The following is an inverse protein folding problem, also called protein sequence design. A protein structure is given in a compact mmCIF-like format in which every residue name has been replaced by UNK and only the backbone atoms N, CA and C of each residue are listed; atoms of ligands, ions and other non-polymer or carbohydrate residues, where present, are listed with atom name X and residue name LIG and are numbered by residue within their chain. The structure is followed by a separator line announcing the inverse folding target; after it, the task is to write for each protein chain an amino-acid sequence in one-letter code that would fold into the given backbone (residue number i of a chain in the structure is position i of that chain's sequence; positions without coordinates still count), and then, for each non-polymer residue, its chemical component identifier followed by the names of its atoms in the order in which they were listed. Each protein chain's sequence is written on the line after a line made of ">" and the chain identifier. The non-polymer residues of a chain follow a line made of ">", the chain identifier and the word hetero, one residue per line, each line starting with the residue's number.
data_IF_563203389121
#
_entry.id   IF_563203389121
#
_cell.length_a   1.000
_cell.length_b   1.000
_cell.length_c   1.000
_cell.angle_alpha   90.00
_cell.angle_beta   90.00
_cell.angle_gamma   90.00
#
_symmetry.space_group_name_H-M   'P 1'
#
loop_
_entity.id
_entity.type
_entity.pdbx_description
1 polymer ?
#
# COMPACT_ATOMS: atom_id res chain seq x y z
N UNK A 1 4.35 27.55 45.82
CA UNK A 1 4.07 26.46 46.25
C UNK A 1 2.97 25.81 45.98
N UNK A 2 2.95 25.50 44.87
CA UNK A 2 1.95 25.01 44.80
C UNK A 2 2.32 22.92 44.08
N UNK A 3 2.10 22.18 44.83
CA UNK A 3 2.23 21.13 44.85
C UNK A 3 1.54 19.80 43.40
N UNK A 4 2.25 20.17 42.25
CA UNK A 4 1.52 19.01 41.20
C UNK A 4 1.43 17.65 41.64
N UNK A 5 -0.18 17.29 41.88
CA UNK A 5 0.11 15.66 42.29
C UNK A 5 0.13 15.73 41.01
N UNK A 6 0.75 14.28 40.89
CA UNK A 6 0.64 13.30 39.94
C UNK A 6 -0.27 12.55 40.35
N UNK A 7 -1.30 12.35 39.08
CA UNK A 7 -2.36 11.40 38.89
C UNK A 7 -1.70 9.92 39.40
N UNK A 8 -2.45 9.18 40.06
CA UNK A 8 -2.10 7.56 40.74
C UNK A 8 -1.36 6.98 39.39
N UNK A 9 -0.33 7.23 38.75
CA UNK A 9 -0.44 5.76 37.99
C UNK A 9 -1.32 4.06 37.89
N UNK A 10 -2.00 4.29 37.48
CA UNK A 10 -2.85 2.48 37.20
C UNK A 10 -1.95 1.96 37.36
N UNK A 11 -1.72 0.82 37.95
CA UNK A 11 -0.57 0.16 37.77
C UNK A 11 -0.81 -0.67 36.86
N UNK A 12 -0.25 -0.97 35.69
CA UNK A 12 -0.02 -1.86 35.03
C UNK A 12 0.30 -3.48 35.80
N UNK A 13 -0.80 -4.38 35.77
CA UNK A 13 -0.53 -5.75 36.50
C UNK A 13 0.98 -5.89 36.35
N UNK A 14 1.79 -5.97 37.62
CA UNK A 14 3.21 -6.50 37.51
C UNK A 14 3.35 -7.89 36.53
N UNK A 15 4.54 -8.17 36.03
CA UNK A 15 4.47 -9.39 35.36
C UNK A 15 4.25 -10.85 36.13
N UNK A 16 4.37 -10.44 37.40
CA UNK A 16 4.52 -11.76 37.91
C UNK A 16 2.69 -12.15 38.63
N UNK A 17 1.76 -10.99 38.31
CA UNK A 17 0.52 -11.24 38.19
C UNK A 17 -0.38 -13.00 37.77
N UNK A 18 -1.03 -13.45 38.83
CA UNK A 18 -1.38 -14.85 38.08
C UNK A 18 -2.71 -14.61 37.38
N UNK A 19 -2.55 -15.15 36.19
CA UNK A 19 -3.63 -14.70 35.23
C UNK A 19 -4.51 -16.26 34.56
N UNK A 20 -6.08 -15.72 34.12
CA UNK A 20 -6.47 -16.67 33.36
C UNK A 20 -6.40 -16.51 31.52
N UNK A 21 -6.45 -17.03 30.63
CA UNK A 21 -6.81 -16.73 29.56
C UNK A 21 -7.64 -17.96 29.09
N UNK A 22 -9.35 -17.26 29.16
CA UNK A 22 -10.05 -18.02 28.56
C UNK A 22 -10.49 -17.87 27.57
N UNK A 23 -10.50 -19.21 26.06
CA UNK A 23 -10.76 -18.94 24.92
C UNK A 23 -12.50 -20.03 24.53
N UNK A 24 -12.56 -18.84 23.87
CA UNK A 24 -14.09 -19.66 23.69
C UNK A 24 -13.98 -19.80 22.29
N UNK A 25 -14.35 -20.56 21.69
CA UNK A 25 -14.55 -20.82 20.32
C UNK A 25 -16.00 -21.96 19.67
N UNK A 26 -16.21 -21.69 18.28
CA UNK A 26 -17.88 -22.31 17.97
C UNK A 26 -18.39 -21.88 16.83
N UNK A 27 -19.50 -21.79 16.64
CA UNK A 27 -20.53 -21.03 15.86
C UNK A 27 -20.92 -19.82 16.07
N UNK A 28 -20.55 -18.53 15.71
CA UNK A 28 -21.21 -16.97 15.61
C UNK A 28 -22.35 -16.70 16.08
N UNK A 29 -22.98 -16.28 17.29
CA UNK A 29 -24.22 -15.74 17.22
C UNK A 29 -24.28 -14.76 17.79
N UNK A 30 -25.29 -13.54 18.05
CA UNK A 30 -25.36 -12.48 19.11
C UNK A 30 -25.15 -13.16 20.29
N UNK A 31 -24.63 -12.20 21.33
CA UNK A 31 -25.19 -12.34 22.89
C UNK A 31 -23.68 -13.47 23.54
N UNK A 32 -22.79 -13.72 22.21
CA UNK A 32 -21.45 -14.44 22.74
C UNK A 32 -20.99 -14.08 24.26
N UNK A 33 -20.46 -12.93 23.60
CA UNK A 33 -19.19 -11.70 24.03
C UNK A 33 -19.90 -11.25 26.03
N UNK A 34 -21.06 -10.83 25.22
CA UNK A 34 -21.91 -10.25 26.74
C UNK A 34 -21.56 -11.67 27.54
N UNK A 35 -22.28 -12.97 27.20
CA UNK A 35 -22.36 -14.05 27.88
C UNK A 35 -21.44 -14.41 28.96
N UNK A 36 -19.77 -14.19 28.26
CA UNK A 36 -18.87 -14.83 29.14
C UNK A 36 -18.39 -13.60 30.18
N UNK A 37 -18.61 -12.42 29.38
CA UNK A 37 -18.36 -11.21 30.79
C UNK A 37 -19.36 -10.95 31.32
N UNK A 38 -20.43 -11.42 31.33
CA UNK A 38 -21.45 -11.59 32.58
C UNK A 38 -20.79 -13.11 33.39
N UNK A 39 -20.66 -13.88 32.82
CA UNK A 39 -19.95 -15.12 33.48
C UNK A 39 -18.95 -14.92 34.66
N UNK A 40 -17.94 -14.37 34.31
CA UNK A 40 -16.66 -13.51 34.49
C UNK A 40 -17.20 -12.44 35.74
N UNK A 41 -18.10 -11.76 35.26
CA UNK A 41 -18.24 -11.18 36.48
C UNK A 41 -18.49 -11.56 38.01
N UNK A 42 -19.04 -12.52 37.78
CA UNK A 42 -19.39 -13.45 39.15
C UNK A 42 -18.20 -13.57 39.66
N UNK A 43 -17.26 -13.39 39.22
CA UNK A 43 -16.04 -13.46 40.25
C UNK A 43 -15.08 -12.70 40.28
N UNK A 44 -15.38 -11.23 39.58
CA UNK A 44 -14.70 -10.01 40.64
C UNK A 44 -13.16 -10.17 39.67
N UNK A 45 -13.12 -10.29 38.53
CA UNK A 45 -11.49 -10.90 37.81
C UNK A 45 -11.79 -9.58 36.92
N UNK A 46 -10.29 -9.20 36.81
CA UNK A 46 -10.25 -7.69 35.95
C UNK A 46 -9.76 -8.52 33.98
N UNK A 47 -10.59 -7.60 33.67
CA UNK A 47 -9.97 -8.08 32.04
C UNK A 47 -8.36 -7.13 31.94
N UNK A 48 -7.22 -7.84 31.28
CA UNK A 48 -6.02 -7.72 31.22
C UNK A 48 -6.17 -7.28 29.54
N UNK A 49 -6.34 -8.22 29.01
CA UNK A 49 -6.67 -8.69 27.47
C UNK A 49 -7.83 -8.95 27.03
N UNK A 50 -8.33 -8.13 25.84
CA UNK A 50 -9.62 -8.91 25.09
C UNK A 50 -9.01 -9.13 23.72
N UNK A 51 -9.63 -10.16 22.95
CA UNK A 51 -9.29 -10.32 21.11
C UNK A 51 -10.34 -11.11 20.94
N UNK A 52 -10.94 -10.74 19.67
CA UNK A 52 -12.51 -11.29 19.12
C UNK A 52 -12.28 -11.51 17.75
N UNK A 53 -12.09 -12.59 16.94
CA UNK A 53 -12.27 -12.46 15.67
C UNK A 53 -13.86 -13.64 15.09
N UNK A 54 -14.35 -12.96 14.18
CA UNK A 54 -15.23 -13.86 13.35
C UNK A 54 -15.06 -14.28 11.90
N UNK A 55 -14.76 -15.20 11.47
CA UNK A 55 -14.27 -15.86 10.23
C UNK A 55 -15.61 -17.30 9.64
N UNK A 56 -15.96 -16.83 8.51
CA UNK A 56 -16.69 -17.63 7.90
C UNK A 56 -17.91 -18.37 9.05
N UNK A 57 -18.25 -17.25 9.87
CA UNK A 57 -19.42 -17.15 10.78
C UNK A 57 -18.79 -18.40 11.79
N UNK A 58 -17.80 -18.45 12.11
CA UNK A 58 -17.16 -18.54 13.14
C UNK A 58 -16.27 -17.84 14.43
N UNK A 59 -16.37 -18.01 15.96
CA UNK A 59 -16.18 -17.04 16.56
C UNK A 59 -14.73 -17.56 17.25
N UNK A 60 -13.43 -17.08 17.16
CA UNK A 60 -12.81 -16.88 18.50
C UNK A 60 -12.70 -15.43 19.43
N UNK A 61 -13.31 -16.17 20.71
CA UNK A 61 -13.10 -14.56 21.61
C UNK A 61 -12.07 -15.75 22.48
N UNK A 62 -10.48 -14.96 22.88
CA UNK A 62 -9.78 -14.45 23.92
C UNK A 62 -10.04 -13.45 25.12
N UNK A 63 -10.08 -14.08 26.05
CA UNK A 63 -10.12 -13.01 27.08
C UNK A 63 -8.99 -13.62 28.20
N UNK A 64 -7.71 -12.69 28.81
CA UNK A 64 -7.13 -12.45 29.75
C UNK A 64 -7.04 -11.88 30.47
N UNK A 65 -7.70 -13.15 31.33
CA UNK A 65 -8.11 -11.96 33.14
C UNK A 65 -7.12 -12.45 34.06
N UNK A 66 -7.64 -11.56 35.44
CA UNK A 66 -6.84 -11.88 36.51
C UNK A 66 -7.50 -13.21 37.64
N UNK A 67 -7.07 -14.17 38.20
CA UNK A 67 -7.52 -14.86 38.97
C UNK A 67 -8.34 -14.47 39.73
N UNK A 68 -9.53 -14.98 40.18
CA UNK A 68 -10.19 -14.52 41.49
C UNK A 68 -9.29 -14.43 42.78
N UNK A 69 -9.45 -13.34 43.21
CA UNK A 69 -9.26 -12.65 44.11
C UNK A 69 -9.71 -13.26 45.45
N UNK A 70 -9.33 -14.09 46.61
CA UNK A 70 -10.46 -15.01 47.55
C UNK A 70 -10.88 -13.39 48.47
N UNK A 71 -11.63 -12.65 48.03
CA UNK A 71 -11.95 -11.45 48.64
C UNK A 71 -13.30 -11.46 48.35
N UNK A 72 -13.46 -11.80 47.34
CA UNK A 72 -14.68 -11.84 46.56
C UNK A 72 -15.99 -12.57 47.97
N UNK A 73 -17.13 -12.08 47.86
CA UNK A 73 -17.83 -12.16 49.17
C UNK A 73 -19.00 -13.77 49.16
N UNK A 74 -17.78 -14.54 48.08
CA UNK A 74 -18.60 -15.88 47.66
C UNK A 74 -17.51 -16.86 47.88
N UNK A 75 -16.27 -16.53 48.64
CA UNK A 75 -14.99 -17.99 48.46
C UNK A 75 -14.52 -18.23 47.19
N UNK A 76 -15.55 -18.11 46.30
CA UNK A 76 -15.35 -18.92 44.45
C UNK A 76 -13.56 -18.85 44.12
N UNK A 77 -13.36 -20.02 44.16
CA UNK A 77 -12.59 -21.00 43.20
C UNK A 77 -11.86 -20.45 42.00
N UNK A 78 -10.28 -20.22 41.53
CA UNK A 78 -10.34 -20.67 40.18
C UNK A 78 -11.12 -22.18 39.19
N UNK A 79 -11.58 -22.87 40.23
CA UNK A 79 -11.93 -24.03 39.95
C UNK A 79 -13.47 -23.83 39.48
N UNK A 80 -14.05 -23.14 40.21
CA UNK A 80 -15.23 -22.58 40.11
C UNK A 80 -15.40 -21.59 38.96
N UNK A 81 -14.73 -20.52 38.83
CA UNK A 81 -14.54 -20.06 37.13
C UNK A 81 -14.55 -20.61 36.00
N UNK A 82 -13.81 -21.81 36.03
CA UNK A 82 -13.31 -22.79 34.96
C UNK A 82 -14.83 -23.68 35.30
N UNK A 83 -15.17 -24.42 35.94
CA UNK A 83 -16.41 -24.94 36.05
C UNK A 83 -17.43 -24.33 35.16
N UNK A 84 -17.89 -23.09 35.80
CA UNK A 84 -19.14 -22.01 35.15
C UNK A 84 -18.65 -21.79 33.76
N UNK A 85 -17.66 -21.22 32.93
CA UNK A 85 -17.25 -20.73 32.66
C UNK A 85 -17.62 -22.11 31.21
N UNK A 86 -16.75 -23.54 31.32
CA UNK A 86 -16.97 -24.74 30.50
C UNK A 86 -18.92 -25.02 30.40
N UNK A 87 -19.67 -24.99 31.86
CA UNK A 87 -21.05 -25.24 31.67
C UNK A 87 -21.58 -23.67 30.62
N UNK A 88 -21.81 -22.81 30.73
CA UNK A 88 -21.99 -22.03 30.03
C UNK A 88 -21.51 -22.02 28.82
N UNK A 89 -20.06 -21.97 28.20
CA UNK A 89 -20.01 -22.27 26.85
C UNK A 89 -20.84 -23.78 26.50
N UNK A 90 -21.24 -24.91 26.79
CA UNK A 90 -21.44 -26.24 27.06
C UNK A 90 -23.34 -25.74 26.17
N UNK A 91 -23.98 -25.06 26.89
CA UNK A 91 -25.16 -24.29 27.16
C UNK A 91 -25.64 -23.80 25.69
N UNK A 92 -24.38 -23.15 25.31
CA UNK A 92 -24.08 -22.23 23.99
C UNK A 92 -24.22 -23.11 22.92
N UNK A 93 -23.45 -24.33 22.71
CA UNK A 93 -22.91 -25.00 22.13
C UNK A 93 -21.59 -24.91 21.27
N UNK A 94 -20.74 -24.04 22.28
CA UNK A 94 -19.23 -23.78 22.37
C UNK A 94 -18.34 -24.74 22.71
N UNK A 95 -17.22 -24.23 22.39
CA UNK A 95 -15.58 -24.58 23.17
C UNK A 95 -15.26 -23.97 23.62
N UNK A 96 -14.48 -24.52 25.30
CA UNK A 96 -13.94 -23.68 25.85
C UNK A 96 -12.59 -24.42 26.46
N UNK A 97 -11.65 -23.42 26.39
CA UNK A 97 -10.25 -23.98 26.89
C UNK A 97 -9.75 -23.02 28.10
N UNK A 98 -9.90 -23.23 28.94
CA UNK A 98 -9.02 -22.13 30.34
C UNK A 98 -7.54 -22.61 30.65
N UNK A 99 -6.50 -21.72 30.28
CA UNK A 99 -5.15 -21.74 30.50
C UNK A 99 -4.76 -20.77 32.06
N UNK A 100 -4.08 -21.42 32.58
CA UNK A 100 -3.09 -20.68 33.41
C UNK A 100 -2.11 -20.10 33.32
N UNK A 101 -1.39 -18.86 33.75
CA UNK A 101 -0.51 -18.22 33.21
C UNK A 101 -0.19 -17.13 34.32
N UNK A 102 1.11 -16.07 33.75
CA UNK A 102 1.21 -14.81 34.73
C UNK A 102 1.92 -13.94 33.77
N UNK A 103 1.16 -12.39 34.36
CA UNK A 103 1.52 -11.36 33.37
C UNK A 103 0.09 -11.71 32.27
N UNK A 104 0.77 -10.37 31.67
CA UNK A 104 0.08 -10.05 29.88
C UNK A 104 1.04 -10.74 29.09
N UNK A 105 0.13 -10.75 27.98
CA UNK A 105 0.81 -10.94 26.59
C UNK A 105 2.46 -10.48 26.66
N UNK A 106 3.56 -11.10 26.01
CA UNK A 106 4.39 -10.75 25.91
C UNK A 106 4.51 -9.74 25.04
N UNK A 107 5.11 -9.03 24.62
CA UNK A 107 5.51 -7.37 23.75
C UNK A 107 5.85 -7.94 22.79
N UNK A 108 4.93 -7.60 21.84
CA UNK A 108 5.10 -7.75 20.58
C UNK A 108 5.94 -7.73 19.88
N UNK A 109 6.45 -9.22 19.01
CA UNK A 109 7.97 -9.14 18.95
C UNK A 109 8.33 -8.05 17.95
N UNK A 110 10.27 -8.08 18.18
CA UNK A 110 10.75 -6.95 17.13
C UNK A 110 10.57 -7.32 15.78
N UNK A 111 11.02 -6.16 14.58
CA UNK A 111 11.20 -6.23 13.60
C UNK A 111 9.44 -6.87 12.95
N UNK A 112 8.80 -6.10 13.10
CA UNK A 112 7.54 -6.50 12.67
C UNK A 112 7.07 -5.91 11.06
N UNK A 113 6.90 -6.29 10.13
CA UNK A 113 6.45 -6.24 8.72
C UNK A 113 5.14 -5.96 8.29
N UNK A 114 4.96 -5.66 7.21
CA UNK A 114 3.47 -6.08 5.85
C UNK A 114 3.92 -6.29 5.06
N UNK A 115 4.08 -7.78 4.54
CA UNK A 115 3.88 -8.17 3.10
C UNK A 115 2.50 -8.17 2.42
N UNK A 116 2.65 -7.05 1.77
CA UNK A 116 1.48 -7.40 0.96
C UNK A 116 1.84 -8.57 -0.62
N UNK A 117 0.87 -8.96 -1.11
CA UNK A 117 1.11 -10.01 -2.03
C UNK A 117 -0.29 -9.91 -2.77
N UNK A 118 -0.20 -9.48 -4.31
CA UNK A 118 -0.74 -9.32 -5.12
C UNK A 118 -0.86 -10.63 -5.90
N UNK A 119 -1.77 -11.93 -6.27
CA UNK A 119 -1.79 -12.74 -7.51
C UNK A 119 -3.19 -12.29 -8.06
N UNK A 120 -2.93 -13.06 -9.78
CA UNK A 120 -4.08 -13.19 -10.29
C UNK A 120 -3.53 -14.34 -10.98
N UNK A 121 -4.51 -15.35 -11.00
CA UNK A 121 -4.80 -16.00 -9.45
C UNK A 121 -3.61 -15.98 -8.57
N UNK A 122 -4.37 -15.85 -6.82
CA UNK A 122 -3.12 -16.28 -6.09
C UNK A 122 -3.11 -17.78 -5.40
N UNK A 123 -2.24 -18.76 -6.16
CA UNK A 123 -2.20 -20.09 -5.63
C UNK A 123 -1.99 -20.17 -4.74
N UNK A 124 -2.37 -21.50 -4.23
CA UNK A 124 -1.90 -22.02 -2.93
C UNK A 124 -0.29 -22.15 -3.27
N UNK A 125 0.41 -23.17 -4.24
CA UNK A 125 2.15 -22.90 -4.40
C UNK A 125 2.66 -21.62 -4.18
N UNK A 126 1.86 -20.74 -4.62
CA UNK A 126 2.62 -19.35 -4.49
C UNK A 126 2.45 -18.74 -2.67
N UNK A 127 1.59 -19.14 -2.45
CA UNK A 127 1.11 -18.82 -0.88
C UNK A 127 2.17 -20.00 0.14
N UNK A 128 2.67 -20.95 -0.01
CA UNK A 128 3.42 -21.95 0.66
C UNK A 128 4.56 -21.35 0.32
N UNK A 129 5.17 -21.00 -0.88
CA UNK A 129 6.46 -20.30 -0.75
C UNK A 129 6.73 -19.12 -0.67
N UNK A 130 5.66 -18.57 -0.32
CA UNK A 130 5.84 -17.49 0.55
C UNK A 130 5.91 -17.58 2.07
N UNK A 131 5.08 -18.36 2.61
CA UNK A 131 5.27 -18.81 4.02
C UNK A 131 6.17 -19.11 4.32
N UNK A 132 6.60 -20.29 3.10
CA UNK A 132 8.01 -20.76 3.68
C UNK A 132 9.21 -19.91 4.22
N UNK A 133 9.10 -18.94 2.52
CA UNK A 133 10.60 -18.04 2.83
C UNK A 133 10.19 -17.13 4.16
N UNK A 134 9.41 -16.57 4.40
CA UNK A 134 9.00 -15.46 5.49
C UNK A 134 9.59 -16.80 6.90
N UNK A 135 9.54 -17.79 6.63
CA UNK A 135 10.14 -18.64 7.87
C UNK A 135 11.12 -18.60 7.67
N UNK A 136 11.65 -19.08 6.42
CA UNK A 136 13.26 -18.90 6.40
C UNK A 136 14.41 -18.04 6.79
N UNK A 137 13.24 -16.87 7.08
CA UNK A 137 14.45 -15.64 7.40
C UNK A 137 14.21 -15.67 8.90
N UNK A 138 13.49 -16.69 9.79
CA UNK A 138 13.10 -16.54 10.90
C UNK A 138 11.51 -15.62 11.91
N UNK A 139 11.00 -15.14 10.34
CA UNK A 139 9.84 -14.74 10.28
C UNK A 139 8.64 -15.21 10.74
N UNK A 140 7.80 -15.00 11.98
CA UNK A 140 6.19 -15.47 11.91
C UNK A 140 5.33 -14.58 11.52
N UNK A 141 4.44 -15.18 11.04
CA UNK A 141 3.05 -14.52 10.68
C UNK A 141 2.08 -14.62 11.55
N UNK A 142 1.46 -13.61 11.94
CA UNK A 142 1.33 -12.99 12.83
C UNK A 142 -0.34 -13.18 12.48
N UNK A 143 -0.69 -12.68 11.45
CA UNK A 143 -2.51 -12.58 10.86
C UNK A 143 -2.14 -12.60 9.24
N UNK A 144 -2.97 -12.96 8.52
CA UNK A 144 -2.74 -12.74 7.06
C UNK A 144 -4.28 -12.36 6.96
N UNK A 145 -4.71 -11.27 6.57
CA UNK A 145 -6.21 -10.39 5.94
C UNK A 145 -6.12 -10.36 4.63
N UNK A 146 -7.45 -10.20 4.52
CA UNK A 146 -7.00 -9.96 2.46
C UNK A 146 -7.53 -8.50 2.25
N UNK A 147 -6.87 -7.75 1.23
CA UNK A 147 -7.09 -6.85 0.88
C UNK A 147 -8.09 -6.38 0.15
N UNK A 148 -8.12 -7.03 -1.24
CA UNK A 148 -8.71 -7.22 -2.26
C UNK A 148 -9.41 -8.64 -2.35
N UNK A 149 -10.51 -8.75 -3.46
CA UNK A 149 -10.76 -9.66 -3.74
C UNK A 149 -10.72 -9.66 -5.46
N UNK A 150 -10.52 -8.50 -5.79
CA UNK A 150 -10.95 -7.49 -7.58
C UNK A 150 -10.31 -6.34 -7.52
N UNK A 151 -9.72 -6.52 -8.38
CA UNK A 151 -9.62 -6.81 -9.74
C UNK A 151 -8.00 -7.67 -9.98
N UNK A 152 -7.35 -8.62 -8.51
CA UNK A 152 -6.38 -8.89 -8.01
C UNK A 152 -6.84 -9.51 -6.72
N UNK A 153 -6.66 -10.75 -6.46
CA UNK A 153 -6.34 -11.20 -5.54
C UNK A 153 -5.60 -10.07 -4.43
N UNK A 154 -5.59 -9.72 -3.51
CA UNK A 154 -4.46 -8.54 -2.81
C UNK A 154 -4.86 -9.69 -1.06
N UNK A 155 -3.72 -10.05 -0.31
CA UNK A 155 -3.59 -10.46 0.77
C UNK A 155 -2.47 -9.82 1.29
N UNK A 156 -2.69 -9.47 3.00
CA UNK A 156 -1.22 -9.11 3.87
C UNK A 156 -1.13 -9.92 4.70
N UNK A 157 -0.09 -10.48 5.08
CA UNK A 157 0.51 -11.13 6.16
C UNK A 157 1.15 -9.91 6.67
N UNK A 158 0.78 -9.76 8.23
CA UNK A 158 1.57 -9.31 9.39
C UNK A 158 3.03 -10.25 9.84
N UNK A 159 4.01 -9.56 9.85
CA UNK A 159 5.17 -10.67 10.10
C UNK A 159 5.80 -9.58 10.98
N UNK A 160 6.26 -10.87 12.27
CA UNK A 160 6.98 -10.42 13.17
C UNK A 160 8.20 -11.48 12.84
N UNK A 161 9.15 -11.17 13.86
CA UNK A 161 10.48 -11.72 14.38
C UNK A 161 11.57 -11.78 13.21
N UNK A 162 11.46 -10.63 12.25
CA UNK A 162 12.79 -10.73 11.44
C UNK A 162 12.69 -9.38 10.98
N UNK A 163 14.17 -8.88 10.48
CA UNK A 163 14.39 -7.37 10.05
C UNK A 163 13.84 -7.14 8.56
N UNK A 164 12.99 -6.08 8.78
CA UNK A 164 12.42 -6.09 7.02
C UNK A 164 13.05 -5.65 6.04
N UNK A 165 14.21 -5.41 5.81
CA UNK A 165 15.05 -5.45 4.73
C UNK A 165 15.83 -6.95 3.81
N UNK A 166 16.07 -7.88 5.35
CA UNK A 166 16.11 -9.05 5.42
C UNK A 166 14.43 -9.95 4.64
N UNK A 167 13.71 -9.67 4.82
CA UNK A 167 12.43 -9.81 4.50
C UNK A 167 12.09 -9.68 3.03
N UNK A 168 12.67 -8.81 3.03
CA UNK A 168 12.30 -7.80 1.65
C UNK A 168 13.15 -8.79 0.34
N UNK A 169 14.38 -8.62 0.66
CA UNK A 169 15.69 -9.31 -0.19
C UNK A 169 14.94 -11.04 -0.12
N UNK A 170 14.50 -11.33 0.31
CA UNK A 170 13.89 -12.98 0.28
C UNK A 170 13.21 -13.19 -0.28
N UNK A 171 11.91 -12.47 -0.30
CA UNK A 171 11.03 -12.40 -0.69
C UNK A 171 10.62 -11.81 -1.88
N UNK A 172 11.72 -10.70 -2.62
CA UNK A 172 12.05 -10.11 -3.89
C UNK A 172 11.93 -11.11 -5.20
N UNK A 173 13.06 -12.65 -4.24
CA UNK A 173 13.80 -13.63 -5.27
C UNK A 173 12.62 -14.27 -5.16
N UNK A 174 11.57 -14.78 -4.47
CA UNK A 174 10.37 -15.43 -4.89
C UNK A 174 9.51 -14.79 -5.46
N UNK A 175 9.28 -13.64 -5.18
CA UNK A 175 7.96 -12.65 -6.55
C UNK A 175 8.04 -13.09 -8.16
N UNK A 176 9.59 -12.56 -8.11
CA UNK A 176 9.84 -12.77 -9.94
C UNK A 176 9.68 -14.66 -10.24
N UNK A 177 9.96 -15.39 -9.79
CA UNK A 177 9.82 -16.63 -9.76
C UNK A 177 7.77 -17.25 -9.96
N UNK A 178 7.64 -16.81 -8.95
CA UNK A 178 6.05 -17.29 -9.17
C UNK A 178 5.27 -16.56 -9.14
N UNK A 179 5.83 -15.68 -10.10
CA UNK A 179 4.83 -14.80 -11.11
C UNK A 179 3.92 -13.97 -10.12
N UNK A 180 4.08 -13.35 -8.59
CA UNK A 180 3.23 -12.84 -7.82
C UNK A 180 4.36 -11.29 -7.59
N UNK A 181 2.80 -10.59 -7.28
CA UNK A 181 3.87 -8.79 -6.85
C UNK A 181 3.81 -9.10 -5.61
N UNK A 182 5.10 -8.91 -4.76
CA UNK A 182 5.30 -8.74 -3.25
C UNK A 182 6.00 -7.23 -2.59
N UNK A 183 4.92 -6.38 -2.08
CA UNK A 183 5.54 -5.18 -1.15
C UNK A 183 5.86 -5.95 0.53
N UNK A 184 6.98 -5.59 0.73
CA UNK A 184 7.46 -5.65 2.32
C UNK A 184 7.58 -4.12 2.68
N UNK A 185 7.10 -3.81 3.80
CA UNK A 185 7.20 -2.52 4.56
C UNK A 185 7.25 -2.81 6.03
N UNK A 186 7.77 -1.66 6.73
CA UNK A 186 7.86 -1.69 7.99
C UNK A 186 6.58 -1.64 8.94
N UNK A 187 6.28 -2.68 9.64
CA UNK A 187 4.95 -1.73 10.21
C UNK A 187 5.72 -0.94 11.08
N UNK A 188 4.52 -0.20 11.74
CA UNK A 188 4.45 1.41 12.20
C UNK A 188 4.03 2.46 11.76
N UNK A 189 3.61 3.56 12.87
CA UNK A 189 2.62 4.76 12.10
C UNK A 189 3.51 5.69 10.65
N UNK A 190 4.57 5.39 10.48
CA UNK A 190 5.49 6.02 8.80
C UNK A 190 4.94 5.20 8.07
N UNK A 191 4.25 4.19 7.62
CA UNK A 191 3.71 3.34 6.83
C UNK A 191 2.11 4.05 6.50
N UNK A 192 1.43 4.52 7.36
CA UNK A 192 0.43 5.53 7.17
C UNK A 192 0.46 6.67 7.17
N UNK A 193 1.75 7.09 7.41
CA UNK A 193 2.43 8.26 7.10
C UNK A 193 2.69 9.13 5.56
N UNK A 194 2.09 8.51 4.76
CA UNK A 194 2.25 8.60 3.46
C UNK A 194 1.86 9.45 3.04
N UNK A 195 1.90 11.07 2.15
CA UNK A 195 1.01 11.87 2.07
C UNK A 195 1.46 13.03 0.58
N UNK A 196 2.44 12.12 -0.29
CA UNK A 196 2.42 12.58 -1.66
C UNK A 196 2.45 11.25 -2.64
N UNK A 197 1.67 11.14 -3.39
CA UNK A 197 1.99 10.48 -4.54
C UNK A 197 2.18 11.19 -5.94
N UNK A 198 3.71 10.86 -6.51
CA UNK A 198 4.19 11.29 -7.59
C UNK A 198 3.96 10.35 -8.57
N UNK A 199 3.52 10.56 -10.14
CA UNK A 199 3.25 9.84 -11.14
C UNK A 199 3.92 10.07 -12.31
N UNK A 200 4.49 8.77 -12.78
CA UNK A 200 4.98 9.13 -14.38
C UNK A 200 3.60 9.58 -15.58
N UNK A 201 3.71 9.57 -16.22
CA UNK A 201 2.24 9.70 -17.25
C UNK A 201 2.21 9.05 -18.15
N UNK A 202 3.27 8.61 -19.24
CA UNK A 202 3.33 7.83 -20.44
C UNK A 202 3.24 6.38 -19.99
N UNK A 203 2.59 5.25 -20.86
CA UNK A 203 2.66 3.97 -19.83
C UNK A 203 2.41 3.67 -18.14
N UNK A 204 1.91 4.80 -17.71
CA UNK A 204 1.82 4.34 -16.52
C UNK A 204 0.26 5.03 -15.51
N UNK A 205 0.11 6.45 -15.83
CA UNK A 205 -1.05 7.34 -15.87
C UNK A 205 -2.28 6.61 -17.08
N UNK A 206 -1.27 6.81 -17.90
CA UNK A 206 -2.01 6.83 -19.12
C UNK A 206 -1.64 5.56 -20.00
N UNK A 207 -1.92 5.11 -21.07
CA UNK A 207 -1.94 3.76 -21.33
C UNK A 207 -0.93 3.76 -23.02
N UNK A 208 -1.16 5.04 -23.35
CA UNK A 208 -0.50 5.83 -24.52
C UNK A 208 0.88 6.07 -24.17
N UNK A 209 1.69 6.62 -25.34
CA UNK A 209 3.06 6.91 -25.61
C UNK A 209 2.84 8.44 -26.06
N UNK A 210 2.64 9.76 -25.25
CA UNK A 210 1.82 10.70 -25.98
C UNK A 210 2.62 11.39 -27.23
N UNK A 211 3.76 11.20 -27.16
CA UNK A 211 4.69 11.32 -28.42
C UNK A 211 4.18 10.50 -29.54
N UNK A 212 3.83 9.25 -29.30
CA UNK A 212 3.73 8.63 -30.77
C UNK A 212 2.38 9.02 -31.41
N UNK A 213 1.50 9.68 -30.16
CA UNK A 213 -0.15 10.07 -30.91
C UNK A 213 0.47 11.41 -31.58
N UNK A 214 1.08 12.44 -31.29
CA UNK A 214 1.25 13.41 -31.83
C UNK A 214 2.13 13.13 -32.87
N UNK A 215 2.90 11.85 -33.36
CA UNK A 215 3.76 11.46 -34.79
C UNK A 215 2.84 10.74 -35.56
N UNK A 216 1.77 10.17 -34.82
CA UNK A 216 0.39 9.75 -35.49
C UNK A 216 -0.10 10.82 -36.73
N UNK A 217 -0.29 11.86 -35.71
CA UNK A 217 -1.36 13.19 -36.59
C UNK A 217 -0.30 13.69 -37.46
N UNK A 218 0.59 14.02 -37.31
CA UNK A 218 2.06 13.96 -38.25
C UNK A 218 2.70 13.28 -39.72
N UNK A 219 1.89 11.86 -39.10
CA UNK A 219 2.48 10.89 -40.19
C UNK A 219 3.78 10.41 -39.96
N UNK A 220 4.61 10.66 -38.92
CA UNK A 220 5.79 10.02 -39.04
C UNK A 220 5.85 9.07 -37.64
N UNK A 221 4.84 8.26 -37.42
CA UNK A 221 5.25 7.35 -36.25
C UNK A 221 6.01 6.56 -36.44
N UNK A 222 6.66 5.81 -37.96
CA UNK A 222 7.91 4.75 -37.83
C UNK A 222 9.32 5.31 -37.69
N UNK A 223 9.33 6.48 -38.02
CA UNK A 223 10.69 7.45 -38.32
C UNK A 223 10.85 7.93 -36.33
N UNK A 224 9.56 7.65 -35.32
CA UNK A 224 9.36 8.37 -34.07
C UNK A 224 9.80 7.08 -33.72
N UNK A 225 9.76 6.18 -33.84
CA UNK A 225 9.73 4.59 -33.14
C UNK A 225 11.20 4.11 -33.57
N UNK A 226 11.46 4.46 -34.66
CA UNK A 226 13.07 4.18 -34.95
C UNK A 226 13.99 4.87 -33.95
N UNK A 227 13.83 6.16 -33.98
CA UNK A 227 14.46 7.18 -32.78
C UNK A 227 14.38 6.49 -31.31
N UNK A 228 13.23 6.04 -31.29
CA UNK A 228 12.90 5.63 -29.82
C UNK A 228 13.64 4.22 -29.53
N UNK A 229 13.79 3.47 -30.68
CA UNK A 229 14.31 2.15 -30.44
C UNK A 229 15.84 2.48 -30.75
N UNK A 230 16.84 3.47 -31.26
CA UNK A 230 17.72 3.75 -30.65
C UNK A 230 18.51 4.73 -29.68
N UNK A 231 17.20 5.33 -29.03
CA UNK A 231 17.86 5.36 -27.84
C UNK A 231 17.97 4.36 -26.75
N UNK A 232 17.02 3.32 -26.78
CA UNK A 232 16.87 2.17 -26.29
C UNK A 232 17.65 1.06 -26.47
N UNK A 233 18.63 1.38 -27.51
CA UNK A 233 20.01 0.83 -27.68
C UNK A 233 20.86 1.18 -26.77
N UNK A 234 20.68 2.23 -26.34
CA UNK A 234 21.64 3.28 -26.09
C UNK A 234 22.61 4.39 -26.90
N UNK A 235 21.91 4.15 -28.06
CA UNK A 235 22.78 4.98 -29.42
C UNK A 235 22.25 6.58 -29.21
N UNK A 236 21.53 6.72 -28.66
CA UNK A 236 20.92 8.74 -28.01
C UNK A 236 20.71 8.69 -26.70
N UNK A 237 21.20 9.66 -26.35
CA UNK A 237 21.24 10.13 -24.76
C UNK A 237 19.71 10.34 -24.97
N UNK A 238 18.71 10.83 -23.75
CA UNK A 238 17.59 10.91 -23.55
C UNK A 238 17.30 12.40 -24.06
N UNK A 239 17.76 13.35 -23.79
CA UNK A 239 17.61 14.65 -24.54
C UNK A 239 17.84 14.79 -26.22
N UNK A 240 18.91 13.91 -26.71
CA UNK A 240 19.04 13.61 -27.70
C UNK A 240 18.33 13.03 -28.97
N UNK A 241 17.52 11.95 -28.00
CA UNK A 241 16.41 11.16 -28.53
C UNK A 241 15.04 12.11 -28.55
N UNK A 242 14.80 13.00 -27.08
CA UNK A 242 13.81 13.46 -27.15
C UNK A 242 13.52 14.60 -28.91
N UNK A 243 14.65 15.49 -28.63
CA UNK A 243 15.12 16.29 -29.59
C UNK A 243 14.72 15.52 -30.82
N UNK A 244 15.32 14.21 -31.32
CA UNK A 244 15.25 14.05 -32.77
C UNK A 244 13.98 13.83 -32.80
N UNK A 245 12.87 12.77 -31.94
CA UNK A 245 11.96 12.92 -32.10
C UNK A 245 10.51 14.06 -32.06
N UNK A 246 11.22 14.76 -31.33
CA UNK A 246 9.76 16.44 -31.37
C UNK A 246 10.30 17.28 -32.80
N UNK A 247 11.92 16.96 -33.48
CA UNK A 247 11.63 17.68 -34.51
C UNK A 247 11.14 17.15 -35.47
N UNK A 248 10.74 15.75 -35.32
CA UNK A 248 9.44 15.34 -36.78
C UNK A 248 8.45 15.69 -36.65
N UNK A 249 7.90 16.31 -35.82
CA UNK A 249 6.75 17.39 -35.54
C UNK A 249 6.71 18.73 -35.76
N UNK A 250 7.67 18.91 -36.06
CA UNK A 250 7.74 20.21 -36.99
C UNK A 250 6.49 20.70 -38.13
N UNK A 251 6.36 21.82 -37.79
CA UNK A 251 4.97 22.37 -39.25
C UNK A 251 3.36 21.75 -38.60
N UNK A 252 3.05 20.46 -38.01
CA UNK A 252 1.83 20.16 -37.57
C UNK A 252 1.26 21.46 -36.53
N UNK A 253 0.14 21.79 -37.12
CA UNK A 253 -0.81 22.70 -36.61
C UNK A 253 -1.03 22.30 -35.13
N UNK A 254 -0.94 23.06 -34.45
CA UNK A 254 -1.64 22.98 -32.74
C UNK A 254 -2.59 22.80 -32.63
N UNK A 255 -3.63 22.82 -33.36
CA UNK A 255 -4.96 22.15 -32.98
C UNK A 255 -4.79 20.55 -33.16
N UNK A 256 -3.82 20.21 -33.03
CA UNK A 256 -3.98 18.47 -33.31
C UNK A 256 -3.50 18.25 -31.46
N UNK A 257 -3.48 19.20 -30.64
CA UNK A 257 -3.24 19.00 -29.42
C UNK A 257 -4.66 18.82 -28.56
N UNK A 258 -5.67 19.40 -29.18
CA UNK A 258 -7.17 18.98 -28.73
C UNK A 258 -7.22 17.48 -29.44
N UNK A 259 -6.70 17.26 -30.36
CA UNK A 259 -7.29 15.54 -31.21
C UNK A 259 -6.34 14.84 -29.77
N UNK A 260 -5.35 15.20 -29.68
CA UNK A 260 -4.10 13.99 -28.79
C UNK A 260 -4.99 13.85 -27.45
N UNK A 261 -5.28 14.68 -27.03
CA UNK A 261 -5.91 14.82 -25.62
C UNK A 261 -6.99 14.30 -25.32
N UNK A 262 -8.47 13.88 -26.48
CA UNK A 262 -9.24 13.24 -26.13
C UNK A 262 -8.78 11.47 -26.55
N UNK A 263 -7.80 11.58 -27.47
CA UNK A 263 -7.06 9.74 -27.62
C UNK A 263 -6.32 9.04 -26.69
N UNK A 264 -6.08 10.18 -25.52
CA UNK A 264 -5.57 10.05 -24.33
C UNK A 264 -6.40 8.60 -23.30
N UNK A 265 -5.74 7.92 -23.21
CA UNK A 265 -6.45 6.69 -22.70
C UNK A 265 -5.85 6.64 -21.04
N UNK A 266 -6.56 6.84 -20.08
CA UNK A 266 -6.32 6.37 -18.71
C UNK A 266 -6.30 5.14 -18.21
N UNK A 267 -5.38 4.55 -18.19
CA UNK A 267 -4.65 3.07 -17.03
C UNK A 267 -6.29 3.04 -16.51
N UNK A 268 -6.47 1.64 -16.33
CA UNK A 268 -7.15 1.10 -15.42
C UNK A 268 -7.02 1.24 -14.00
N UNK A 269 -8.04 1.65 -13.40
CA UNK A 269 -7.93 1.84 -12.07
C UNK A 269 -7.09 3.55 -11.82
N UNK A 270 -6.48 4.16 -12.50
CA UNK A 270 -6.24 5.25 -12.25
C UNK A 270 -7.18 6.33 -11.51
N UNK A 271 -8.35 6.74 -12.48
CA UNK A 271 -9.71 7.82 -11.57
C UNK A 271 -9.86 7.13 -10.59
N UNK A 272 -9.62 5.87 -10.02
CA UNK A 272 -9.63 4.98 -8.48
C UNK A 272 -8.94 5.36 -7.72
N UNK A 273 -7.49 5.16 -7.77
CA UNK A 273 -6.39 5.65 -7.44
C UNK A 273 -6.36 6.87 -6.98
N UNK A 274 -6.83 7.98 -7.62
CA UNK A 274 -6.68 9.41 -7.62
C UNK A 274 -7.41 9.95 -6.65
N UNK A 275 -8.91 9.56 -7.32
CA UNK A 275 -10.25 9.80 -6.08
C UNK A 275 -9.59 9.24 -4.65
N UNK A 276 -9.37 8.45 -4.16
CA UNK A 276 -9.23 7.53 -3.00
C UNK A 276 -8.07 8.44 -2.37
N UNK A 277 -6.78 8.55 -3.16
CA UNK A 277 -5.68 9.05 -2.17
C UNK A 277 -6.43 10.33 -1.84
N UNK A 278 -6.57 11.26 -2.67
CA UNK A 278 -7.79 12.78 -2.65
C UNK A 278 -8.50 12.55 -1.21
N UNK A 279 -9.19 11.51 -1.33
CA UNK A 279 -10.16 11.83 0.05
C UNK A 279 -9.47 11.18 1.13
N UNK A 280 -8.06 10.87 1.29
CA UNK A 280 -7.09 10.47 2.47
C UNK A 280 -6.50 11.99 2.47
N UNK A 281 -6.78 13.19 1.84
CA UNK A 281 -5.57 14.02 2.16
C UNK A 281 -4.68 13.91 1.99
N UNK A 282 -4.21 13.13 0.85
CA UNK A 282 -3.12 13.07 0.17
C UNK A 282 -2.81 14.30 -1.01
N UNK A 283 -1.49 15.01 -1.62
CA UNK A 283 -1.17 15.22 -2.57
C UNK A 283 -1.19 14.49 -3.44
N UNK A 284 -0.97 15.00 -4.82
CA UNK A 284 -0.78 13.87 -5.83
C UNK A 284 -0.42 14.90 -7.36
N UNK A 285 0.54 13.96 -7.50
CA UNK A 285 1.12 14.87 -8.58
C UNK A 285 1.90 13.91 -9.92
N UNK A 286 2.05 14.62 -10.99
CA UNK A 286 2.68 14.15 -12.16
C UNK A 286 3.89 14.56 -12.99
N UNK A 287 5.06 13.77 -13.06
CA UNK A 287 6.55 14.48 -13.69
C UNK A 287 6.37 13.44 -14.93
N UNK A 288 6.59 14.15 -15.96
CA UNK A 288 6.57 13.06 -17.48
C UNK A 288 8.01 14.09 -18.53
N UNK A 289 8.79 13.03 -18.82
CA UNK A 289 9.42 12.92 -20.41
C UNK A 289 8.74 13.78 -21.37
N UNK A 290 7.38 13.50 -21.17
CA UNK A 290 6.48 13.95 -22.18
C UNK A 290 5.92 15.19 -22.26
N UNK A 291 4.80 16.04 -22.64
CA UNK A 291 4.30 17.41 -22.96
C UNK A 291 3.44 18.16 -21.84
N UNK A 292 3.51 19.02 -21.33
CA UNK A 292 2.84 19.84 -20.84
C UNK A 292 1.57 20.04 -21.11
N UNK A 293 1.51 20.12 -23.02
CA UNK A 293 -0.05 20.07 -23.60
C UNK A 293 -0.75 18.93 -23.12
N UNK A 294 -0.17 17.86 -22.46
CA UNK A 294 -1.35 16.70 -22.34
C UNK A 294 -1.46 16.69 -20.74
N UNK A 295 -0.23 16.78 -19.78
CA UNK A 295 0.06 16.59 -18.46
C UNK A 295 -0.78 18.09 -17.65
N UNK A 296 -1.49 19.17 -18.57
CA UNK A 296 -2.15 20.05 -17.69
C UNK A 296 -3.67 19.86 -17.86
N UNK A 297 -4.18 19.07 -19.08
CA UNK A 297 -4.97 18.40 -19.13
C UNK A 297 -5.52 17.37 -18.21
N UNK A 298 -4.79 16.61 -17.60
CA UNK A 298 -4.57 15.75 -16.92
C UNK A 298 -5.15 16.05 -15.24
N UNK A 299 -3.96 16.85 -15.68
CA UNK A 299 -4.03 17.74 -13.83
C UNK A 299 -5.62 18.28 -13.57
N UNK A 300 -5.91 19.30 -14.51
CA UNK A 300 -7.39 19.49 -14.11
C UNK A 300 -8.58 18.49 -14.08
N UNK A 301 -8.17 17.92 -14.72
CA UNK A 301 -9.80 16.27 -15.36
C UNK A 301 -9.38 15.70 -14.12
N UNK A 302 -8.30 14.78 -13.78
CA UNK A 302 -8.28 14.40 -12.06
C UNK A 302 -8.02 15.27 -11.27
N UNK A 303 -8.17 16.43 -11.23
CA UNK A 303 -7.78 17.02 -9.62
C UNK A 303 -6.04 17.36 -9.19
N UNK A 304 -5.23 16.94 -10.36
CA UNK A 304 -3.90 16.86 -9.17
C UNK A 304 -3.30 18.25 -8.74
N UNK A 305 -2.10 17.98 -7.84
CA UNK A 305 -1.99 18.97 -7.18
C UNK A 305 -1.13 20.02 -8.04
N UNK A 306 0.08 19.04 -8.49
CA UNK A 306 1.01 19.18 -8.88
C UNK A 306 1.13 18.45 -10.57
N UNK A 307 2.01 18.98 -11.43
CA UNK A 307 2.51 18.74 -12.96
C UNK A 307 3.65 18.91 -13.47
N UNK A 308 4.54 18.43 -13.62
CA UNK A 308 5.37 18.88 -14.44
C UNK A 308 6.11 18.42 -16.01
N UNK A 309 6.07 18.40 -17.14
CA UNK A 309 6.45 18.44 -18.09
C UNK A 309 7.39 18.96 -18.85
N UNK A 310 8.12 18.16 -20.01
CA UNK A 310 8.65 19.65 -21.13
C UNK A 310 7.54 20.05 -21.95
N UNK A 311 7.78 21.21 -22.56
CA UNK A 311 6.72 21.96 -23.22
C UNK A 311 6.99 22.23 -24.75
N UNK A 312 6.37 21.46 -26.07
CA UNK A 312 6.30 21.76 -27.11
C UNK A 312 6.08 23.47 -27.64
N UNK A 313 7.51 23.50 -28.64
CA UNK A 313 7.53 25.42 -29.10
C UNK A 313 6.29 25.38 -29.69
N UNK A 314 5.67 26.50 -29.55
CA UNK A 314 4.25 26.74 -30.82
C UNK A 314 4.77 28.31 -31.34
N UNK A 315 4.73 28.24 -32.21
CA UNK A 315 4.71 29.65 -33.34
C UNK A 315 4.05 29.98 -34.32
N UNK A 316 3.11 30.99 -34.39
CA UNK A 316 2.00 31.15 -35.48
C UNK A 316 1.17 30.01 -35.33
N UNK A 317 0.83 29.17 -34.40
CA UNK A 317 -0.20 28.53 -34.56
C UNK A 317 0.24 27.05 -35.17
N UNK A 318 1.90 26.48 -34.84
CA UNK A 318 2.50 25.56 -35.41
C UNK A 318 3.67 24.76 -34.63
N UNK A 319 3.78 23.44 -34.25
CA UNK A 319 4.70 23.29 -33.75
C UNK A 319 5.90 23.74 -34.64
N UNK A 320 6.78 24.32 -33.61
CA UNK A 320 7.97 24.21 -34.66
C UNK A 320 9.46 23.23 -34.55
N UNK A 321 9.43 21.88 -33.64
CA UNK A 321 9.84 20.94 -33.86
C UNK A 321 10.73 21.14 -32.82
N UNK A 322 11.00 22.07 -31.54
CA UNK A 322 11.53 22.30 -30.46
C UNK A 322 10.87 21.89 -29.13
N UNK A 323 11.83 21.62 -28.24
CA UNK A 323 11.17 22.19 -26.78
C UNK A 323 11.67 23.34 -26.02
N UNK A 324 10.99 23.71 -25.04
CA UNK A 324 11.31 24.70 -24.38
C UNK A 324 10.81 24.66 -23.05
N UNK A 325 12.10 25.38 -22.11
CA UNK A 325 12.06 24.91 -20.55
C UNK A 325 13.37 24.17 -20.55
N UNK A 326 13.54 24.09 -19.08
CA UNK A 326 14.34 22.84 -18.38
C UNK A 326 14.25 21.51 -18.79
N UNK A 327 14.68 20.43 -19.47
CA UNK A 327 14.37 19.08 -19.49
C UNK A 327 14.26 18.28 -18.85
N UNK A 328 12.59 17.25 -18.82
CA UNK A 328 12.62 16.79 -17.39
C UNK A 328 12.91 15.02 -18.55
N UNK A 329 14.64 14.89 -17.60
CA UNK A 329 15.38 13.89 -17.75
C UNK A 329 15.06 13.00 -16.73
N UNK A 330 15.58 11.94 -16.50
CA UNK A 330 15.78 10.97 -15.60
C UNK A 330 16.33 11.98 -14.13
N UNK A 331 17.38 13.02 -13.97
CA UNK A 331 17.45 12.97 -12.96
C UNK A 331 16.63 14.23 -12.64
N UNK A 332 15.71 14.77 -13.43
CA UNK A 332 15.07 16.26 -13.76
C UNK A 332 13.86 15.21 -13.14
N UNK A 333 13.31 13.87 -13.11
CA UNK A 333 12.12 13.48 -11.85
C UNK A 333 12.52 13.44 -11.20
N UNK A 334 13.46 13.26 -10.55
CA UNK A 334 13.88 13.12 -9.32
C UNK A 334 14.04 14.25 -8.57
N UNK A 335 14.27 15.90 -8.81
CA UNK A 335 14.78 16.73 -8.51
C UNK A 335 13.19 17.29 -8.31
N UNK A 336 11.87 16.67 -9.32
CA UNK A 336 10.59 17.53 -9.34
C UNK A 336 10.02 17.16 -8.38
N UNK A 337 10.16 15.49 -7.74
CA UNK A 337 10.16 15.05 -6.58
C UNK A 337 10.03 15.73 -5.30
N UNK A 338 11.45 15.95 -5.19
CA UNK A 338 12.13 16.46 -4.33
C UNK A 338 11.01 18.08 -4.21
N UNK A 339 11.18 18.86 -5.00
CA UNK A 339 10.45 20.14 -5.25
C UNK A 339 8.92 19.99 -4.74
N UNK A 340 8.34 19.05 -5.40
CA UNK A 340 6.66 18.45 -4.67
C UNK A 340 6.66 18.44 -3.42
N UNK A 341 7.80 17.32 -3.13
CA UNK A 341 7.77 17.14 -1.56
C UNK A 341 7.71 18.28 -0.63
N UNK A 342 8.54 19.49 -0.84
CA UNK A 342 8.65 20.62 -0.22
C UNK A 342 7.97 21.35 -0.18
N UNK A 343 7.03 21.32 -1.71
CA UNK A 343 6.52 22.47 -1.76
C UNK A 343 4.66 22.07 -0.94
N UNK A 344 4.44 21.04 -1.07
CA UNK A 344 3.78 19.90 -0.40
C UNK A 344 4.11 20.07 1.52
N UNK A 345 4.92 20.79 1.89
CA UNK A 345 5.50 20.40 3.62
C UNK A 345 5.83 18.68 3.45
N UNK A 346 5.85 17.63 2.94
CA UNK A 346 6.13 16.45 2.88
C UNK A 346 7.43 15.59 3.15
N UNK A 347 7.90 15.24 3.85
CA UNK A 347 9.32 14.50 4.19
C UNK A 347 9.37 13.42 3.24
N UNK A 348 10.59 13.24 2.75
CA UNK A 348 10.70 12.30 1.48
C UNK A 348 10.72 10.77 1.93
N UNK A 349 10.45 10.38 2.77
CA UNK A 349 10.21 9.17 3.59
C UNK A 349 9.31 9.37 3.40
N UNK A 350 8.16 9.93 3.13
CA UNK A 350 6.55 10.03 3.38
C UNK A 350 5.80 10.15 1.84
N UNK A 351 7.05 9.69 0.77
CA UNK A 351 6.69 10.42 -0.79
C UNK A 351 6.28 8.58 -1.33
N UNK A 352 5.44 8.55 -2.21
CA UNK A 352 5.49 7.41 -3.24
C UNK A 352 5.45 7.74 -4.87
N UNK A 353 6.50 7.22 -5.07
CA UNK A 353 6.80 7.45 -6.88
C UNK A 353 6.43 6.00 -7.63
N UNK A 354 5.71 6.30 -8.27
CA UNK A 354 5.38 5.10 -9.16
C UNK A 354 5.40 5.44 -11.06
N UNK A 355 6.45 4.39 -11.45
CA UNK A 355 6.50 4.77 -13.05
C UNK A 355 7.17 3.07 -13.68
N UNK A 356 7.43 3.04 -14.98
CA UNK A 356 7.39 1.89 -15.44
C UNK A 356 8.65 1.83 -16.28
N UNK A 357 9.53 3.24 -16.16
CA UNK A 357 10.32 3.20 -17.52
C UNK A 357 11.95 3.35 -16.56
N UNK A 358 13.19 3.10 -17.37
CA UNK A 358 14.05 3.48 -16.78
C UNK A 358 14.78 4.65 -16.23
N UNK A 359 14.13 6.00 -17.20
CA UNK A 359 13.92 7.35 -16.76
C UNK A 359 13.66 7.57 -15.28
N UNK A 360 12.46 6.72 -14.56
CA UNK A 360 11.54 6.87 -13.07
C UNK A 360 13.18 6.18 -12.49
N UNK A 361 14.08 5.79 -12.86
CA UNK A 361 15.17 5.14 -11.48
C UNK A 361 15.89 5.96 -10.56
N UNK A 362 15.69 7.40 -11.12
CA UNK A 362 15.93 8.06 -10.02
C UNK A 362 15.00 8.78 -8.90
N UNK A 363 14.17 8.79 -9.48
CA UNK A 363 12.62 9.37 -9.40
C UNK A 363 12.23 7.99 -8.18
N UNK A 364 12.20 6.90 -8.23
CA UNK A 364 11.68 5.58 -7.46
C UNK A 364 12.55 5.71 -7.01
N UNK A 365 13.56 5.45 -6.49
CA UNK A 365 14.89 5.35 -5.64
C UNK A 365 15.11 6.51 -4.89
N UNK A 366 14.58 7.84 -4.93
CA UNK A 366 14.66 8.87 -3.99
C UNK A 366 13.32 8.75 -3.58
N UNK A 367 11.60 8.16 -3.78
CA UNK A 367 11.24 8.05 -3.26
C UNK A 367 11.21 7.45 -1.84
N UNK A 368 10.25 7.39 -0.96
CA UNK A 368 10.12 6.77 0.44
C UNK A 368 9.31 5.57 0.15
N UNK A 369 8.58 5.08 -0.98
CA UNK A 369 8.28 4.11 -1.73
C UNK A 369 8.03 4.32 -3.21
N UNK A 370 9.16 3.72 -3.82
CA UNK A 370 9.33 3.47 -5.33
C UNK A 370 8.50 2.20 -5.76
N UNK A 371 7.45 2.53 -6.64
CA UNK A 371 6.67 1.69 -7.37
C UNK A 371 6.64 1.21 -8.63
N UNK A 372 7.27 0.39 -9.37
CA UNK A 372 7.65 -0.09 -10.14
C UNK A 372 5.93 -0.56 -11.15
N UNK A 373 5.60 -0.02 -12.03
CA UNK A 373 4.14 -0.51 -12.40
C UNK A 373 4.40 -1.23 -13.71
N UNK A 374 4.18 -2.54 -14.26
CA UNK A 374 4.21 -2.87 -15.25
C UNK A 374 5.65 -2.88 -16.32
N UNK A 375 6.15 -2.35 -15.37
CA UNK A 375 7.72 -1.71 -15.87
C UNK A 375 8.85 -2.86 -16.65
N UNK A 376 9.98 -2.52 -17.07
CA UNK A 376 10.87 -3.42 -17.83
C UNK A 376 11.51 -4.31 -16.27
N UNK A 377 12.25 -5.21 -16.59
CA UNK A 377 12.61 -6.50 -15.59
C UNK A 377 13.87 -5.16 -14.73
N UNK A 378 14.44 -4.71 -15.42
CA UNK A 378 15.69 -3.73 -15.14
C UNK A 378 15.22 -2.81 -13.82
N UNK A 379 13.58 -1.97 -13.90
CA UNK A 379 13.48 -1.00 -13.39
C UNK A 379 12.85 -2.23 -12.36
N UNK A 380 11.91 -3.05 -12.54
CA UNK A 380 11.36 -4.05 -11.32
C UNK A 380 12.57 -4.28 -10.16
N UNK A 381 13.72 -4.38 -10.65
CA UNK A 381 14.76 -5.05 -9.57
C UNK A 381 15.22 -3.69 -8.97
N UNK A 382 15.26 -2.59 -9.48
CA UNK A 382 16.38 -1.83 -8.88
C UNK A 382 15.30 -0.98 -7.83
N UNK A 383 14.05 -1.16 -8.49
CA UNK A 383 12.32 -0.44 -7.43
C UNK A 383 12.23 -0.79 -6.17
N UNK A 384 11.44 -0.22 -5.37
CA UNK A 384 11.39 -1.27 -3.82
C UNK A 384 10.51 -2.10 -3.58
N UNK A 385 9.61 -1.91 -4.95
CA UNK A 385 8.20 -3.02 -5.20
C UNK A 385 7.95 -2.99 -6.66
N UNK A 386 7.34 -3.86 -7.00
CA UNK A 386 6.84 -3.96 -8.50
C UNK A 386 5.09 -4.56 -8.31
N UNK A 387 4.19 -3.98 -10.02
CA UNK A 387 3.65 -4.00 -9.68
C UNK A 387 3.17 -4.50 -11.07
N UNK A 388 2.63 -6.10 -11.82
CA UNK A 388 2.92 -6.11 -12.76
C UNK A 388 1.33 -6.86 -13.10
N UNK A 389 0.20 -6.06 -12.81
CA UNK A 389 -1.09 -6.26 -13.21
C UNK A 389 -1.49 -4.97 -13.70
N UNK A 390 -2.24 -5.41 -14.85
CA UNK A 390 -2.57 -3.89 -15.76
C UNK A 390 -3.95 -2.86 -14.50
N UNK A 391 -3.64 -2.45 -13.68
CA UNK A 391 -4.38 -1.73 -12.70
C UNK A 391 -4.25 -1.11 -11.88
N UNK A 392 -3.85 0.38 -12.37
CA UNK A 392 -2.88 1.26 -11.40
C UNK A 392 -3.60 1.39 -9.93
N UNK A 393 -4.89 1.50 -9.78
CA UNK A 393 -5.33 1.00 -8.01
C UNK A 393 -5.03 0.10 -7.27
N UNK A 394 -4.68 -1.06 -7.53
CA UNK A 394 -3.45 -1.47 -6.83
C UNK A 394 -2.85 -1.25 -5.96
N UNK A 395 -1.97 -0.22 -6.34
CA UNK A 395 -0.84 0.91 -5.27
C UNK A 395 -1.68 0.88 -3.97
N UNK A 396 -2.88 1.09 -3.80
CA UNK A 396 -3.36 1.47 -2.74
C UNK A 396 -3.80 0.32 -1.76
N UNK A 397 -3.36 -0.85 -2.43
CA UNK A 397 -3.56 -2.14 -1.50
C UNK A 397 -1.57 -2.45 -0.80
N UNK A 398 -0.89 -1.83 -1.54
CA UNK A 398 0.49 -1.58 -1.14
C UNK A 398 0.58 -0.12 0.30
N UNK A 399 -0.52 0.55 0.48
CA UNK A 399 -0.80 1.32 1.00
C UNK A 399 -1.57 1.09 2.19
N UNK A 400 -2.02 -0.12 1.58
CA UNK A 400 -2.60 -1.11 3.41
C UNK A 400 -4.57 -0.48 3.16
N UNK A 401 -5.02 0.06 2.10
CA UNK A 401 -6.05 0.56 1.91
C UNK A 401 -6.62 -0.91 1.17
N UNK A 402 -7.75 -1.04 1.74
CA UNK A 402 -8.59 -2.10 1.40
C UNK A 402 -9.80 -2.18 0.32
N UNK A 403 -10.29 -2.89 -0.73
CA UNK A 403 -10.82 -2.88 -2.14
C UNK A 403 -12.41 -2.52 -1.14
N UNK A 404 -12.56 -2.78 -0.09
CA UNK A 404 -13.90 -2.83 0.82
C UNK A 404 -14.19 -0.95 1.36
N UNK A 405 -12.95 -0.78 1.84
CA UNK A 405 -12.87 0.70 2.13
C UNK A 405 -13.39 1.76 0.73
N UNK A 406 -12.88 1.44 -0.53
CA UNK A 406 -12.72 1.74 -1.46
C UNK A 406 -14.13 2.26 -1.77
N UNK A 407 -14.68 1.03 -2.12
CA UNK A 407 -15.97 0.86 -2.28
C UNK A 407 -17.12 1.78 -1.45
N UNK A 408 -16.97 1.04 0.10
CA UNK A 408 -17.50 2.30 0.79
C UNK A 408 -17.77 3.72 0.51
N UNK A 409 -16.31 3.93 0.42
CA UNK A 409 -15.78 5.56 0.10
C UNK A 409 -16.61 6.33 -0.91
N UNK A 410 -17.07 5.09 -2.37
CA UNK A 410 -17.22 5.49 -3.42
C UNK A 410 -18.77 5.36 -3.25
N UNK A 411 -19.71 5.03 -2.26
CA UNK A 411 -21.38 5.01 -2.31
C UNK A 411 -21.51 6.15 -1.30
N UNK A 412 -20.69 6.53 -0.73
CA UNK A 412 -21.42 7.52 0.72
C UNK A 412 -20.62 9.12 -0.57
N UNK A 413 -20.23 9.23 -1.96
CA UNK A 413 -19.69 10.37 -2.71
C UNK A 413 -20.72 10.73 -3.48
N UNK A 414 -21.48 9.44 -4.02
CA UNK A 414 -22.97 9.34 -4.92
C UNK A 414 -24.13 9.76 -3.94
#
# INVERSE_FOLDING_TARGET
>A
MSASQTPPATAVPGDDVPTLLVKIFGKDRPGITAGLFDTLAAYSVDVVDIEQVVTRGRIVLCALVTTPTGSASNGATEGDLRATVHSWAESLHLQAEIISGTGDNRPRGVGRSHVTVLGHPLTAESTSAIAAAITATGGNIDRIFRLAKYPVTAVEFAVSGTPTDTLRTALATEAAVLGVDIAVSASGLQRRAQRLVVMDVDSTLIQDEVIELFAAHAGCEKEVAEVTAAAMRGELDFEQSLHARVALLAGLDASVVERVRKEVRLTPGARTLVRTLKRLGYQVGVVSGGFTQVTDALKDELGLDFASANTLEIVDGKLTGKVTGDIVDRAGKARLLRSFAQQAGVPLAQTVAIGDGANDLDMLNTAGLGVAFNAKPVVREAAHTAVNVPFLDTVLYLLGITREEVEAADTMAD
#
